data_IF_966980192600
#
_entry.id   IF_966980192600
#
_cell.length_a   1.000
_cell.length_b   1.000
_cell.length_c   1.000
_cell.angle_alpha   90.00
_cell.angle_beta   90.00
_cell.angle_gamma   90.00
#
_symmetry.space_group_name_H-M   'P 1'
#
loop_
_entity.id
_entity.type
_entity.pdbx_description
1 polymer ?
#
# COMPACT_ATOMS: atom_id res chain seq x y z
N UNK A 1 21.94 -3.13 -14.75
CA UNK A 1 21.05 -1.78 -15.53
C UNK A 1 20.25 -1.06 -13.89
N UNK A 2 21.07 0.04 -13.79
CA UNK A 2 20.57 0.77 -12.63
C UNK A 2 19.37 1.50 -13.00
N UNK A 3 17.72 1.33 -12.85
CA UNK A 3 17.16 1.43 -12.85
C UNK A 3 16.51 3.28 -12.45
N UNK A 4 17.17 3.73 -11.47
CA UNK A 4 16.95 5.12 -11.06
C UNK A 4 15.88 5.31 -10.15
N UNK A 5 15.49 4.15 -9.25
CA UNK A 5 14.61 4.00 -8.94
C UNK A 5 14.83 3.75 -7.55
N UNK A 6 14.53 4.41 -6.24
CA UNK A 6 14.81 3.99 -4.97
C UNK A 6 13.86 2.49 -4.39
N UNK A 7 14.75 1.27 -3.81
CA UNK A 7 14.18 0.28 -3.49
C UNK A 7 13.67 0.30 -1.98
N UNK A 8 12.53 0.19 -1.69
CA UNK A 8 12.48 -0.02 -0.07
C UNK A 8 11.69 -1.64 -0.18
N UNK A 9 13.19 -2.00 0.52
CA UNK A 9 12.28 -4.03 1.23
C UNK A 9 11.47 -3.47 2.51
N UNK A 10 10.69 -4.76 2.16
CA UNK A 10 9.85 -4.83 3.48
C UNK A 10 9.88 -6.99 3.58
N UNK A 11 10.92 -6.94 3.83
CA UNK A 11 10.89 -8.62 4.59
C UNK A 11 10.44 -8.89 5.23
N UNK A 12 9.38 -10.26 4.76
CA UNK A 12 8.61 -11.05 6.27
C UNK A 12 9.12 -11.95 6.76
N UNK A 13 10.08 -12.94 6.16
CA UNK A 13 11.01 -14.36 6.31
C UNK A 13 11.74 -14.34 5.32
N UNK A 14 13.16 -14.18 6.78
CA UNK A 14 14.37 -14.20 5.98
C UNK A 14 14.93 -15.39 5.89
N UNK A 15 15.28 -16.23 4.85
CA UNK A 15 16.16 -17.11 4.82
C UNK A 15 17.39 -17.66 3.67
N UNK A 16 17.87 -18.18 4.11
CA UNK A 16 19.61 -18.42 3.39
C UNK A 16 19.14 -18.53 1.88
N UNK A 17 18.18 -18.96 1.34
CA UNK A 17 17.86 -18.72 -0.15
C UNK A 17 17.66 -17.80 -0.66
N UNK A 18 17.34 -16.86 0.36
CA UNK A 18 16.84 -15.33 -0.17
C UNK A 18 15.48 -15.04 1.03
N UNK A 19 15.57 -13.27 0.51
CA UNK A 19 14.06 -12.94 1.62
C UNK A 19 13.01 -12.86 0.78
N UNK A 20 12.06 -13.17 1.17
CA UNK A 20 10.12 -13.10 0.95
C UNK A 20 9.67 -12.28 1.75
N UNK A 21 8.72 -11.57 1.16
CA UNK A 21 8.16 -10.26 1.89
C UNK A 21 7.97 -8.93 -0.03
N UNK A 22 7.14 -8.01 1.07
CA UNK A 22 6.87 -6.62 0.17
C UNK A 22 7.95 -6.03 -0.56
N UNK A 23 7.55 -5.74 -1.93
CA UNK A 23 9.18 -4.25 -1.95
C UNK A 23 8.02 -2.93 -2.67
N UNK A 24 8.62 -2.09 -2.48
CA UNK A 24 8.25 -0.85 -3.07
C UNK A 24 9.49 -0.36 -3.47
N UNK A 25 9.00 0.13 -5.25
CA UNK A 25 10.42 0.83 -6.01
C UNK A 25 9.09 2.34 -6.24
N UNK A 26 10.18 2.81 -6.07
CA UNK A 26 9.93 4.13 -6.89
C UNK A 26 10.89 5.65 -7.33
N UNK A 27 10.46 6.31 -7.88
CA UNK A 27 11.29 7.76 -8.10
C UNK A 27 11.16 8.33 -7.45
N UNK A 28 10.52 8.48 -6.07
CA UNK A 28 10.39 9.29 -5.38
C UNK A 28 11.29 9.35 -4.02
N UNK A 29 11.96 10.42 -3.27
CA UNK A 29 12.35 10.22 -2.58
C UNK A 29 11.74 9.78 -0.96
N UNK A 30 11.77 8.58 -0.68
CA UNK A 30 11.65 8.55 0.89
C UNK A 30 11.80 9.42 1.24
N UNK A 31 10.83 10.02 2.34
CA UNK A 31 10.89 10.96 3.72
C UNK A 31 10.89 10.08 5.27
N UNK A 32 9.65 8.83 5.13
CA UNK A 32 9.82 8.17 6.25
C UNK A 32 9.72 6.47 5.90
N UNK A 33 9.77 5.52 6.38
CA UNK A 33 9.73 4.25 6.09
C UNK A 33 9.19 3.83 7.38
N UNK A 34 8.19 2.69 7.36
CA UNK A 34 7.85 1.79 8.59
C UNK A 34 7.90 0.73 7.81
N UNK A 35 7.76 -0.55 8.55
CA UNK A 35 7.40 -1.73 8.60
C UNK A 35 6.36 -2.17 9.62
N UNK A 36 5.11 -2.65 9.00
CA UNK A 36 3.76 -3.14 9.93
C UNK A 36 4.19 -4.49 9.67
N UNK A 37 4.08 -5.33 11.02
CA UNK A 37 3.77 -6.49 11.29
C UNK A 37 2.26 -7.09 11.10
N UNK A 38 2.06 -7.45 10.35
CA UNK A 38 0.78 -8.50 10.41
C UNK A 38 0.84 -9.65 10.34
N UNK A 39 1.70 -10.11 11.10
CA UNK A 39 1.77 -11.73 11.29
C UNK A 39 0.92 -12.23 12.09
N UNK A 40 -0.03 -13.65 12.30
CA UNK A 40 -0.41 -14.10 12.72
C UNK A 40 -0.02 -15.47 13.00
N UNK A 41 -0.03 -15.81 14.55
CA UNK A 41 0.54 -17.16 14.56
C UNK A 41 0.26 -18.29 14.40
N UNK A 42 0.66 -19.16 13.80
CA UNK A 42 0.43 -20.34 12.73
C UNK A 42 0.35 -20.03 11.24
N UNK A 43 0.68 -18.84 10.85
CA UNK A 43 0.80 -18.40 9.36
C UNK A 43 1.89 -18.15 9.10
N UNK A 44 1.68 -18.16 7.59
CA UNK A 44 3.36 -17.42 6.85
C UNK A 44 2.89 -15.72 7.05
N UNK A 45 4.03 -15.28 7.29
CA UNK A 45 4.34 -14.21 8.29
C UNK A 45 3.89 -13.25 7.17
N UNK A 46 3.71 -11.77 7.25
CA UNK A 46 3.24 -11.32 6.34
C UNK A 46 3.14 -9.36 7.13
N UNK A 47 3.24 -8.59 6.16
CA UNK A 47 3.88 -7.37 6.48
C UNK A 47 3.34 -6.32 5.32
N UNK A 48 3.37 -4.93 5.57
CA UNK A 48 3.15 -3.85 5.02
C UNK A 48 4.65 -2.61 5.37
N UNK A 49 4.77 -2.09 3.82
CA UNK A 49 5.72 -1.25 3.81
C UNK A 49 4.71 0.41 4.08
N UNK A 50 5.05 1.05 5.02
CA UNK A 50 4.69 2.13 4.81
C UNK A 50 5.15 3.37 5.26
N UNK A 51 5.15 3.90 3.60
CA UNK A 51 6.29 4.72 2.73
C UNK A 51 5.68 6.24 2.78
N UNK A 52 6.42 6.89 3.63
CA UNK A 52 6.19 8.15 3.13
C UNK A 52 7.27 9.07 1.58
N UNK A 53 6.81 9.49 0.69
CA UNK A 53 7.18 10.07 -0.33
C UNK A 53 6.67 11.40 -0.59
N UNK A 54 8.05 12.03 -0.84
CA UNK A 54 8.10 13.31 -1.62
C UNK A 54 7.91 13.58 -3.10
N UNK A 55 6.44 14.34 -3.32
CA UNK A 55 6.80 14.15 -4.50
C UNK A 55 6.10 15.54 -5.25
N UNK A 56 6.80 15.66 -5.98
CA UNK A 56 6.94 17.15 -7.29
C UNK A 56 5.51 17.67 -7.48
N UNK A 57 4.83 18.12 -7.39
CA UNK A 57 3.88 18.53 -8.17
C UNK A 57 4.36 19.32 -9.58
N UNK A 58 3.27 20.08 -10.67
CA UNK A 58 3.35 21.21 -11.48
C UNK A 58 3.96 22.08 -10.85
N UNK A 59 4.43 23.28 -11.13
CA UNK A 59 4.99 24.51 -10.77
C UNK A 59 6.36 24.51 -9.24
N UNK A 60 6.96 23.12 -9.24
CA UNK A 60 8.09 23.12 -8.40
C UNK A 60 7.57 22.74 -7.13
N UNK A 61 6.58 23.07 -6.27
CA UNK A 61 5.58 22.64 -5.31
C UNK A 61 6.34 20.85 -4.87
N UNK A 62 6.16 20.66 -3.57
CA UNK A 62 6.54 19.82 -3.08
C UNK A 62 5.27 19.26 -2.07
N UNK A 63 4.71 17.64 -2.68
CA UNK A 63 3.87 17.09 -1.29
C UNK A 63 4.33 15.93 -0.64
N UNK A 64 3.90 15.89 0.70
CA UNK A 64 4.03 14.25 1.03
C UNK A 64 2.76 13.51 0.57
N UNK A 65 3.65 11.93 -0.24
CA UNK A 65 2.47 10.79 -0.30
C UNK A 65 2.93 9.82 0.70
N UNK A 66 1.47 9.55 1.10
CA UNK A 66 2.19 8.06 1.73
C UNK A 66 1.71 6.66 0.76
N UNK A 67 2.27 6.27 1.16
CA UNK A 67 2.13 4.64 0.30
C UNK A 67 2.51 3.24 1.58
N UNK A 68 1.00 2.68 1.23
CA UNK A 68 1.18 1.46 1.95
C UNK A 68 1.13 0.32 1.18
N UNK A 69 2.34 -0.54 0.69
CA UNK A 69 2.05 -1.64 0.27
C UNK A 69 2.16 -2.38 0.68
N UNK A 70 1.05 -3.98 0.81
CA UNK A 70 1.13 -5.09 1.28
C UNK A 70 0.80 -6.40 0.98
N UNK A 71 0.62 -7.30 1.33
CA UNK A 71 0.42 -8.96 0.71
C UNK A 71 -0.75 -9.44 2.31
N UNK A 72 -1.45 -9.64 1.67
CA UNK A 72 -2.54 -9.98 3.27
C UNK A 72 -2.46 -12.06 3.20
N UNK A 73 -2.88 -12.21 4.31
CA UNK A 73 -2.70 -13.84 4.51
C UNK A 73 -3.93 -14.04 3.65
N UNK A 74 -4.27 -15.63 3.45
CA UNK A 74 -5.10 -16.42 2.76
C UNK A 74 -6.60 -16.98 3.87
N UNK A 75 -6.23 -16.87 4.81
CA UNK A 75 -7.56 -17.06 5.77
C UNK A 75 -8.08 -15.87 6.24
N UNK A 76 -9.64 -16.35 5.95
CA UNK A 76 -10.76 -15.24 6.40
C UNK A 76 -10.24 -14.63 8.06
N UNK A 77 -10.32 -15.32 9.04
CA UNK A 77 -9.48 -14.89 10.04
C UNK A 77 -8.23 -13.93 9.96
N UNK A 78 -7.28 -14.44 9.54
CA UNK A 78 -6.25 -13.51 9.65
C UNK A 78 -6.40 -12.42 8.88
N UNK A 79 -6.85 -12.27 7.55
CA UNK A 79 -7.15 -10.44 6.89
C UNK A 79 -8.07 -10.02 7.73
N UNK A 80 -9.04 -10.11 8.58
CA UNK A 80 -9.87 -9.64 9.29
C UNK A 80 -9.10 -9.03 10.55
N UNK A 81 -7.82 -9.21 10.78
CA UNK A 81 -6.97 -8.92 11.65
C UNK A 81 -6.10 -8.47 11.22
N UNK A 82 -5.49 -8.20 10.47
CA UNK A 82 -4.66 -7.41 9.28
C UNK A 82 -5.41 -6.36 9.11
N UNK A 83 -6.39 -6.36 8.09
CA UNK A 83 -7.01 -5.06 8.14
C UNK A 83 -7.13 -4.30 9.34
N UNK A 84 -7.90 -4.91 10.25
CA UNK A 84 -7.87 -3.65 11.54
C UNK A 84 -6.66 -3.04 11.66
N UNK A 85 -5.28 -3.61 11.65
CA UNK A 85 -4.19 -3.38 12.05
C UNK A 85 -3.55 -2.28 11.30
N UNK A 86 -4.17 -2.30 9.61
CA UNK A 86 -3.83 -1.39 8.44
C UNK A 86 -4.84 -0.66 9.07
N UNK A 87 -5.68 -0.95 9.35
CA UNK A 87 -6.65 0.90 9.82
C UNK A 87 -6.69 1.46 11.03
N UNK A 88 -5.80 0.63 12.34
CA UNK A 88 -5.43 1.75 13.35
C UNK A 88 -3.94 2.09 12.58
N UNK A 89 -3.23 1.80 11.96
CA UNK A 89 -2.00 2.31 11.03
C UNK A 89 -2.65 3.89 10.28
N UNK A 90 -3.84 3.47 9.78
CA UNK A 90 -4.23 4.81 8.68
C UNK A 90 -4.58 6.02 9.72
N UNK A 91 -4.93 5.54 10.87
CA UNK A 91 -5.58 6.62 11.27
C UNK A 91 -4.78 7.28 12.35
N UNK A 92 -3.35 6.64 12.20
CA UNK A 92 -2.68 7.70 12.82
C UNK A 92 -2.33 9.29 12.41
N UNK A 93 -2.60 9.04 10.93
CA UNK A 93 -2.51 10.39 10.03
C UNK A 93 -3.51 10.62 8.60
N UNK A 94 -4.78 10.69 9.26
CA UNK A 94 -5.67 10.32 8.61
C UNK A 94 -5.66 11.69 6.99
N UNK A 95 -5.53 12.61 7.75
CA UNK A 95 -4.99 13.86 6.79
C UNK A 95 -4.09 13.62 5.12
N UNK A 96 -3.05 12.65 5.44
CA UNK A 96 -2.05 12.55 4.30
C UNK A 96 -2.55 11.78 3.25
N UNK A 97 -2.20 12.06 1.95
CA UNK A 97 -3.22 11.53 0.84
C UNK A 97 -2.23 10.33 1.04
N UNK A 98 -3.02 9.16 0.70
CA UNK A 98 -2.45 7.97 0.94
C UNK A 98 -2.93 7.01 0.03
N UNK A 99 -2.27 5.88 -0.34
CA UNK A 99 -2.44 5.09 -1.29
C UNK A 99 -2.37 3.69 -0.67
N UNK A 100 -3.35 2.37 -0.42
CA UNK A 100 -2.95 1.57 -0.43
C UNK A 100 -2.84 0.72 -1.41
N UNK A 101 -2.18 -0.17 -1.16
CA UNK A 101 -1.93 -1.13 -2.66
C UNK A 101 -1.59 -2.39 -1.99
N UNK A 102 -1.91 -3.93 -3.20
CA UNK A 102 -1.29 -4.84 -2.91
C UNK A 102 -2.26 -5.84 -3.05
N UNK A 103 -2.02 -7.50 -3.06
CA UNK A 103 -2.60 -8.25 -2.77
C UNK A 103 -3.48 -8.26 -1.63
N UNK A 104 -4.71 -8.23 -1.30
CA UNK A 104 -5.47 -8.56 -0.21
C UNK A 104 -5.78 -9.83 -0.21
N UNK A 105 -6.01 -10.33 -1.16
CA UNK A 105 -6.66 -12.37 -0.52
C UNK A 105 -8.08 -12.97 -0.71
N UNK A 106 -8.88 -11.78 -0.58
CA UNK A 106 -10.48 -11.15 -0.56
C UNK A 106 -10.93 -11.55 -1.95
N UNK A 107 -11.42 -13.31 -1.67
CA UNK A 107 -11.99 -13.79 -2.97
C UNK A 107 -13.55 -13.17 -3.23
N UNK A 108 -14.36 -12.88 -1.86
CA UNK A 108 -15.63 -12.07 -1.77
C UNK A 108 -15.58 -10.66 -2.12
N UNK A 109 -16.75 -10.03 -2.92
CA UNK A 109 -16.30 -8.91 -3.08
C UNK A 109 -17.14 -8.20 -1.62
N UNK A 110 -17.74 -8.70 -0.84
CA UNK A 110 -18.29 -8.37 0.37
C UNK A 110 -17.93 -9.06 1.52
N UNK A 111 -16.94 -9.36 1.57
CA UNK A 111 -15.96 -9.69 2.49
C UNK A 111 -15.46 -8.66 3.81
N UNK A 112 -15.73 -8.86 4.79
CA UNK A 112 -15.78 -8.00 5.70
C UNK A 112 -14.41 -7.00 5.57
N UNK A 113 -13.26 -7.87 5.49
CA UNK A 113 -11.80 -7.16 5.22
C UNK A 113 -12.53 -5.72 4.03
N UNK A 114 -12.93 -6.20 2.82
CA UNK A 114 -12.97 -4.98 2.11
C UNK A 114 -14.26 -4.16 2.35
N UNK A 115 -15.03 -4.17 2.87
CA UNK A 115 -15.94 -3.38 3.53
C UNK A 115 -16.00 -2.29 4.83
N UNK A 116 -14.58 -2.89 5.35
CA UNK A 116 -13.71 -2.13 6.80
C UNK A 116 -13.07 -1.08 5.69
N UNK A 117 -12.11 -1.97 4.64
CA UNK A 117 -11.77 -0.82 3.95
C UNK A 117 -12.13 0.14 2.88
N UNK A 118 -13.28 -0.63 2.22
CA UNK A 118 -14.13 0.62 1.22
C UNK A 118 -14.89 1.66 2.65
N UNK A 119 -14.97 1.72 3.70
CA UNK A 119 -15.54 2.53 4.63
C UNK A 119 -14.66 3.77 5.03
N UNK A 120 -13.39 3.32 4.80
CA UNK A 120 -12.45 4.09 5.40
C UNK A 120 -11.35 5.04 3.72
N UNK A 121 -11.70 4.00 2.44
CA UNK A 121 -11.14 4.80 1.51
C UNK A 121 -12.24 5.38 0.30
N UNK A 122 -13.68 4.71 0.83
CA UNK A 122 -14.83 4.85 -0.74
C UNK A 122 -14.25 3.39 -1.28
N UNK A 123 -15.25 3.25 -2.34
CA UNK A 123 -15.15 1.96 -3.54
C UNK A 123 -14.50 2.49 -4.88
N UNK A 124 -13.29 1.96 -5.07
CA UNK A 124 -12.33 1.71 -6.01
C UNK A 124 -12.78 0.56 -7.02
N UNK A 125 -12.82 0.84 -8.11
CA UNK A 125 -12.95 0.08 -9.37
C UNK A 125 -12.55 -1.61 -8.88
N UNK A 126 -13.09 -2.82 -9.27
CA UNK A 126 -12.58 -4.10 -9.03
C UNK A 126 -12.27 -4.86 -10.56
N UNK A 127 -10.77 -5.03 -10.36
CA UNK A 127 -10.20 -5.51 -11.74
C UNK A 127 -9.37 -6.62 -10.85
N UNK A 128 -10.23 -7.96 -12.30
CA UNK A 128 -9.80 -9.16 -12.00
C UNK A 128 -8.31 -9.73 -12.49
N UNK A 129 -7.56 -9.97 -11.68
CA UNK A 129 -6.28 -10.01 -11.89
C UNK A 129 -5.42 -11.55 -11.68
N UNK A 130 -6.25 -12.15 -11.14
CA UNK A 130 -5.89 -14.03 -10.37
C UNK A 130 -6.79 -14.97 -11.27
N UNK A 131 -6.50 -15.66 -11.82
CA UNK A 131 -5.77 -15.94 -12.23
C UNK A 131 -5.41 -15.24 -13.65
N UNK A 132 -3.83 -15.16 -13.97
CA UNK A 132 -2.99 -13.87 -14.89
C UNK A 132 -3.24 -14.62 -16.80
N UNK A 133 -4.18 -16.24 -16.67
CA UNK A 133 -4.57 -16.29 -17.82
C UNK A 133 -5.97 -16.21 -17.90
N UNK A 134 -6.89 -16.63 -17.36
CA UNK A 134 -8.09 -16.55 -16.97
C UNK A 134 -8.46 -15.66 -15.80
N UNK A 135 -8.16 -14.22 -15.38
CA UNK A 135 -8.39 -13.31 -14.40
C UNK A 135 -9.89 -13.47 -14.35
N UNK A 136 -11.02 -14.16 -13.24
CA UNK A 136 -12.08 -13.92 -13.12
C UNK A 136 -12.03 -13.51 -11.07
N UNK A 137 -11.07 -13.55 -10.29
CA UNK A 137 -10.98 -13.02 -9.17
C UNK A 137 -10.16 -11.65 -9.04
N UNK A 138 -10.53 -10.56 -8.48
CA UNK A 138 -10.22 -9.74 -7.93
C UNK A 138 -9.27 -9.43 -6.90
N UNK A 139 -7.93 -9.77 -6.63
CA UNK A 139 -6.90 -9.93 -5.51
C UNK A 139 -6.48 -8.99 -4.89
N UNK A 140 -6.04 -8.37 -6.46
CA UNK A 140 -5.21 -7.27 -6.22
C UNK A 140 -5.96 -6.00 -6.21
N UNK A 141 -5.42 -5.05 -5.26
CA UNK A 141 -6.05 -3.56 -4.83
C UNK A 141 -5.75 -2.07 -4.85
N UNK A 142 -6.39 -1.35 -5.26
CA UNK A 142 -5.50 0.00 -5.40
C UNK A 142 -6.54 0.96 -4.85
N UNK A 143 -6.70 1.34 -3.54
CA UNK A 143 -7.36 2.46 -3.05
C UNK A 143 -6.42 4.17 -2.81
N UNK A 144 -7.25 4.81 -2.74
CA UNK A 144 -6.43 6.30 -2.51
C UNK A 144 -7.44 7.00 -2.02
N UNK A 145 -6.91 7.87 -0.79
CA UNK A 145 -7.45 9.18 -0.03
C UNK A 145 -6.83 10.20 -0.14
N UNK A 146 -7.79 11.04 -0.37
CA UNK A 146 -9.31 11.04 -1.04
C UNK A 146 -8.97 10.33 -2.23
N UNK A 147 -10.61 9.35 -2.32
CA UNK A 147 -10.60 8.72 -3.51
C UNK A 147 -10.71 9.57 -4.91
N UNK A 148 -10.82 11.02 -5.34
CA UNK A 148 -10.75 11.61 -6.09
C UNK A 148 -9.06 11.79 -7.09
N UNK A 149 -8.06 11.36 -6.20
CA UNK A 149 -6.85 10.92 -7.14
C UNK A 149 -7.13 10.26 -7.74
N UNK A 150 -8.06 8.61 -7.37
CA UNK A 150 -7.86 7.80 -8.82
C UNK A 150 -8.58 7.60 -9.76
N UNK A 151 -7.98 8.23 -10.89
CA UNK A 151 -8.71 8.53 -12.38
C UNK A 151 -8.90 6.95 -12.68
N UNK A 152 -7.66 6.13 -12.71
CA UNK A 152 -8.61 4.78 -13.77
C UNK A 152 -7.51 3.91 -12.90
N UNK A 153 -8.34 2.56 -13.05
CA UNK A 153 -7.81 1.49 -12.78
C UNK A 153 -7.81 0.09 -13.86
N UNK A 154 -6.76 -0.42 -13.89
CA UNK A 154 -6.89 -1.68 -15.05
C UNK A 154 -6.02 -2.73 -14.95
N UNK A 155 -6.12 -3.38 -15.43
CA UNK A 155 -5.23 -5.24 -15.33
C UNK A 155 -4.31 -5.14 -16.49
N UNK A 156 -2.93 -5.01 -16.47
CA UNK A 156 -2.14 -5.23 -17.26
C UNK A 156 -1.59 -6.44 -18.15
N UNK A 157 -2.41 -6.70 -19.11
CA UNK A 157 -2.42 -7.99 -20.16
C UNK A 157 -1.62 -7.92 -21.62
N UNK A 158 -0.67 -9.16 -20.79
CA UNK A 158 0.14 -9.10 -22.11
C UNK A 158 0.72 -11.06 -22.36
N UNK A 159 1.65 -11.11 -23.29
CA UNK A 159 2.43 -12.25 -23.26
C UNK A 159 3.04 -12.54 -22.03
N UNK A 160 3.70 -11.83 -22.02
CA UNK A 160 5.24 -11.59 -20.76
C UNK A 160 4.26 -11.63 -19.42
N UNK A 161 3.15 -10.97 -18.84
CA UNK A 161 2.79 -10.97 -17.74
C UNK A 161 1.98 -12.26 -17.53
N UNK A 162 1.29 -12.79 -18.14
CA UNK A 162 0.68 -14.07 -18.14
C UNK A 162 1.76 -15.47 -17.82
N UNK A 163 2.85 -15.42 -17.98
CA UNK A 163 4.18 -16.29 -17.77
C UNK A 163 4.97 -15.55 -16.16
N UNK A 164 4.98 -14.30 -16.55
CA UNK A 164 5.80 -13.77 -15.50
C UNK A 164 5.42 -14.19 -13.50
N UNK A 165 4.07 -14.23 -13.79
CA UNK A 165 3.44 -14.40 -12.44
C UNK A 165 1.76 -15.05 -12.77
N UNK A 166 1.48 -15.83 -11.49
CA UNK A 166 -0.22 -16.09 -11.61
C UNK A 166 -0.82 -14.77 -11.39
N UNK A 167 -0.55 -13.48 -11.16
CA UNK A 167 -1.13 -12.44 -11.27
C UNK A 167 -0.93 -11.52 -12.43
N UNK A 168 -2.00 -10.93 -13.15
CA UNK A 168 -1.87 -9.76 -13.91
C UNK A 168 -1.37 -8.62 -12.79
N UNK A 169 -0.20 -7.58 -12.99
CA UNK A 169 -0.03 -6.36 -13.13
C UNK A 169 -1.56 -5.88 -12.83
N UNK A 170 -1.47 -4.87 -11.71
CA UNK A 170 -2.77 -3.75 -11.40
C UNK A 170 -1.72 -2.41 -11.53
N UNK A 171 -2.67 -1.74 -12.83
CA UNK A 171 -2.20 -0.66 -12.81
C UNK A 171 -3.07 0.65 -12.75
N UNK A 172 -2.69 1.47 -12.06
CA UNK A 172 -3.41 3.01 -11.57
C UNK A 172 -3.22 4.10 -12.20
N UNK A 173 -3.84 4.81 -12.55
CA UNK A 173 -3.37 5.96 -13.17
C UNK A 173 -4.34 7.15 -11.99
N UNK A 174 -2.55 8.25 -11.16
CA UNK A 174 -3.45 9.21 -9.88
C UNK A 174 -3.48 10.39 -10.59
N UNK A 175 -4.16 11.74 -10.10
CA UNK A 175 -4.03 12.66 -10.19
C UNK A 175 -4.10 13.33 -8.87
N UNK A 176 -2.68 13.80 -8.27
CA UNK A 176 -2.24 14.25 -7.07
C UNK A 176 -2.01 15.80 -7.09
N UNK A 177 -2.94 16.57 -6.18
CA UNK A 177 -3.27 17.38 -6.15
C UNK A 177 -2.42 18.29 -4.94
N UNK A 178 -1.51 19.58 -5.32
CA UNK A 178 -0.94 20.01 -4.00
C UNK A 178 -1.90 20.63 -3.21
N UNK A 179 -2.77 20.86 -3.10
CA UNK A 179 -3.74 22.42 -2.74
C UNK A 179 -3.97 21.55 -1.29
N UNK A 180 -3.96 20.38 -0.97
CA UNK A 180 -5.00 19.83 0.25
C UNK A 180 -3.90 19.21 1.48
N UNK A 181 -2.52 19.30 1.10
CA UNK A 181 -1.07 18.56 1.57
C UNK A 181 -0.66 19.11 2.36
N UNK A 182 0.14 18.75 3.80
CA UNK A 182 1.13 19.91 4.57
C UNK A 182 2.52 19.17 3.31
N UNK A 183 3.16 20.07 3.74
CA UNK A 183 4.74 20.36 3.41
C UNK A 183 5.47 18.99 4.03
N UNK A 184 6.54 18.61 3.28
CA UNK A 184 7.90 17.57 3.50
C UNK A 184 8.07 17.86 5.16
N UNK A 185 8.29 19.38 5.56
CA UNK A 185 9.03 20.18 6.30
C UNK A 185 7.94 19.79 7.59
N UNK A 186 6.72 19.98 7.40
CA UNK A 186 6.08 20.15 8.80
C UNK A 186 5.84 18.49 9.26
N UNK A 187 5.98 17.42 8.18
CA UNK A 187 5.78 16.04 8.84
C UNK A 187 7.16 16.06 9.48
N UNK A 188 7.76 16.33 8.83
CA UNK A 188 9.24 16.34 9.78
C UNK A 188 9.56 16.71 10.84
N UNK A 189 8.62 17.64 10.90
CA UNK A 189 8.69 18.62 12.25
C UNK A 189 7.91 17.86 13.44
N UNK A 190 6.38 17.84 12.77
CA UNK A 190 5.63 16.91 13.76
C UNK A 190 6.11 15.40 14.22
N UNK A 191 7.13 14.71 13.66
CA UNK A 191 7.69 13.84 13.84
C UNK A 191 8.56 13.06 14.99
N UNK A 192 9.25 14.47 14.96
CA UNK A 192 10.55 14.77 15.71
C UNK A 192 10.28 15.75 17.47
N UNK A 193 8.91 15.23 17.89
CA UNK A 193 8.73 15.74 19.36
C UNK A 193 8.99 15.13 20.17
N UNK A 194 9.81 14.74 20.65
CA UNK A 194 10.21 14.50 21.65
C UNK A 194 9.32 13.39 22.86
N UNK A 195 8.79 12.03 23.06
CA UNK A 195 8.19 11.74 23.29
C UNK A 195 8.66 12.46 24.78
N UNK A 196 7.40 13.23 25.97
CA UNK A 196 7.53 13.79 27.29
C UNK A 196 6.84 12.06 27.88
N UNK A 197 8.27 11.85 28.47
CA UNK A 197 7.78 10.93 29.56
C UNK A 197 6.67 11.70 30.98
N UNK A 198 5.42 10.53 31.00
CA UNK A 198 4.90 11.07 32.81
C UNK A 198 5.85 10.95 33.16
N UNK A 199 5.98 12.06 33.78
CA UNK A 199 6.51 12.34 35.72
C UNK A 199 5.96 11.89 37.08
N UNK A 200 6.71 11.23 37.13
CA UNK A 200 6.59 10.37 38.17
C UNK A 200 5.84 11.14 39.15
#
# INVERSE_FOLDING_TARGET
MHTGLHAIPGPTLVREDGDYGNGLLTRYRPLRIRHIDLSVKGHEPRGAIDAMLECNAVEHDTFALRVIATHLGLMPGERRWQVRRLLTALAEAPEQPTILLGDVNEWFLWGRPLRWLHAYFERTPHVSTFPSRWPFLALDRIWTSPRAHLVSVAGHRSALTRLASDHLPLLARLRLTARAHPSPEEIVATTGAPLQEPGA
#
